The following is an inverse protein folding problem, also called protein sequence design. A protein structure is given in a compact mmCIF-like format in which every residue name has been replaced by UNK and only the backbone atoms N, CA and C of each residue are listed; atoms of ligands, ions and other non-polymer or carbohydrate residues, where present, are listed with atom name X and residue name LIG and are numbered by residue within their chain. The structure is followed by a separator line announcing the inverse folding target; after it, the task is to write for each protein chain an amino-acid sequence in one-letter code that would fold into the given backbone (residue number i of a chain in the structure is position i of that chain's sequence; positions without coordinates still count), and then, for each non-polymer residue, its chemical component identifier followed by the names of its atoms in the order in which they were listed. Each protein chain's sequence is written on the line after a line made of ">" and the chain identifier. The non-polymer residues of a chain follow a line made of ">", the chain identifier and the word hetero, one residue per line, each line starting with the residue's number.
data_IF_476969271552
#
_entry.id   IF_476969271552
#
_cell.length_a   1.000
_cell.length_b   1.000
_cell.length_c   1.000
_cell.angle_alpha   90.00
_cell.angle_beta   90.00
_cell.angle_gamma   90.00
#
_symmetry.space_group_name_H-M   'P 1'
#
loop_
_entity.id
_entity.type
_entity.pdbx_description
1 polymer ?
#
# COMPACT_ATOMS: atom_id res chain seq x y z
N UNK A 1 12.42 11.88 10.63
CA UNK A 1 11.02 11.93 10.88
C UNK A 1 10.76 10.31 11.56
N UNK A 2 10.39 10.64 12.79
CA UNK A 2 9.78 10.07 13.89
C UNK A 2 8.99 8.57 12.84
N UNK A 3 9.08 7.13 14.05
CA UNK A 3 8.41 6.09 12.92
C UNK A 3 6.98 5.87 13.69
N UNK A 4 6.25 6.87 13.02
CA UNK A 4 4.86 6.65 12.89
C UNK A 4 4.46 5.23 12.26
N UNK A 5 3.45 4.34 12.72
CA UNK A 5 3.02 3.37 12.23
C UNK A 5 1.32 3.59 11.25
N UNK A 6 1.28 3.64 10.69
CA UNK A 6 0.24 4.14 9.17
C UNK A 6 -0.80 3.08 9.03
N UNK A 7 -0.33 2.18 9.24
CA UNK A 7 -1.28 1.18 8.83
C UNK A 7 -1.00 -0.51 9.51
N UNK A 8 -1.58 -1.13 9.82
CA UNK A 8 -1.71 -2.48 10.44
C UNK A 8 -2.84 -3.57 9.27
N UNK A 9 -1.78 -4.67 9.04
CA UNK A 9 -2.21 -5.78 7.81
C UNK A 9 -2.15 -7.11 8.67
N UNK A 10 -3.23 -7.61 9.92
CA UNK A 10 -3.31 -8.86 10.19
C UNK A 10 -4.27 -9.73 9.41
N UNK A 11 -2.99 -11.50 9.77
CA UNK A 11 -3.80 -12.60 8.62
C UNK A 11 -4.75 -13.24 10.05
N UNK A 12 -6.20 -13.17 9.65
CA UNK A 12 -7.11 -13.34 10.70
C UNK A 12 -7.35 -14.67 10.57
N UNK A 13 -6.89 -15.85 10.04
CA UNK A 13 -6.46 -16.91 10.32
C UNK A 13 -5.31 -17.72 11.37
N UNK A 14 -4.32 -16.64 11.51
CA UNK A 14 -3.59 -16.47 12.51
C UNK A 14 -2.94 -15.27 13.06
N UNK A 15 -3.89 -14.91 13.97
CA UNK A 15 -3.16 -13.39 14.53
C UNK A 15 -1.62 -12.90 14.61
N UNK A 16 -1.35 -14.33 15.49
CA UNK A 16 0.30 -13.90 15.69
C UNK A 16 1.14 -13.23 14.05
N UNK A 17 0.53 -13.08 13.16
CA UNK A 17 1.20 -12.34 11.76
C UNK A 17 0.16 -11.13 11.51
N UNK A 18 1.05 -10.24 11.52
CA UNK A 18 1.06 -9.04 11.12
C UNK A 18 1.98 -8.06 10.35
N UNK A 19 1.50 -7.28 9.97
CA UNK A 19 2.61 -6.49 9.17
C UNK A 19 2.15 -5.44 9.69
N UNK A 20 3.42 -4.67 9.94
CA UNK A 20 3.20 -2.64 10.32
C UNK A 20 3.86 -1.84 9.48
N UNK A 21 3.22 -0.96 8.85
CA UNK A 21 3.44 -0.37 7.80
C UNK A 21 3.96 1.08 8.18
N UNK A 22 4.93 2.20 8.29
CA UNK A 22 6.04 3.37 8.74
C UNK A 22 5.33 3.89 7.55
N UNK A 23 5.12 5.41 8.16
CA UNK A 23 5.44 6.62 7.08
C UNK A 23 6.63 6.92 6.55
N UNK A 24 7.68 6.36 7.35
CA UNK A 24 8.94 5.99 7.40
C UNK A 24 10.24 5.26 7.48
N UNK A 25 10.37 4.23 7.27
CA UNK A 25 10.81 3.31 7.65
C UNK A 25 10.55 1.61 7.29
N UNK A 26 9.81 1.65 6.38
CA UNK A 26 9.53 0.45 5.48
C UNK A 26 8.27 -0.06 6.15
N UNK A 27 8.10 -1.60 5.79
CA UNK A 27 7.09 -2.50 6.12
C UNK A 27 7.62 -3.68 7.23
N UNK A 28 7.41 -3.36 8.38
CA UNK A 28 7.60 -4.61 9.83
C UNK A 28 6.76 -5.48 9.32
N UNK A 29 7.07 -7.12 9.99
CA UNK A 29 6.47 -8.09 9.79
C UNK A 29 6.84 -8.95 11.21
N UNK A 30 5.93 -9.49 12.05
CA UNK A 30 5.65 -10.22 12.83
C UNK A 30 5.31 -11.92 12.79
N UNK A 31 5.90 -12.55 13.41
CA UNK A 31 4.85 -14.15 12.90
C UNK A 31 4.55 -14.52 14.82
N UNK A 32 4.64 -13.64 15.99
CA UNK A 32 5.38 -14.03 17.52
C UNK A 32 4.38 -13.53 18.14
N UNK A 33 3.18 -12.80 17.35
CA UNK A 33 2.06 -11.58 18.25
C UNK A 33 2.80 -10.35 18.59
N UNK A 34 3.84 -9.68 17.87
CA UNK A 34 4.46 -8.40 18.16
C UNK A 34 5.43 -8.28 19.39
N UNK A 35 6.24 -9.88 19.61
CA UNK A 35 7.35 -9.80 20.15
C UNK A 35 8.51 -9.20 19.62
N UNK A 36 8.98 -9.80 18.34
CA UNK A 36 9.85 -9.55 17.44
C UNK A 36 8.99 -9.34 15.79
N UNK A 37 9.67 -8.20 15.15
CA UNK A 37 9.23 -7.50 14.10
C UNK A 37 10.71 -7.75 13.05
N UNK A 38 10.89 -8.13 11.97
CA UNK A 38 11.94 -7.97 11.10
C UNK A 38 11.95 -7.50 9.98
N UNK A 39 12.03 -6.26 9.01
CA UNK A 39 12.40 -5.80 7.72
C UNK A 39 11.74 -6.66 6.72
N UNK A 40 10.41 -5.96 5.94
CA UNK A 40 10.45 -7.11 4.71
C UNK A 40 10.42 -6.28 3.53
N UNK A 41 10.21 -4.66 3.86
CA UNK A 41 10.92 -3.85 2.63
C UNK A 41 11.46 -2.74 2.89
N UNK A 42 12.96 -3.32 2.86
CA UNK A 42 13.98 -2.41 2.87
C UNK A 42 15.04 -2.11 1.84
N UNK A 43 14.77 -2.90 1.01
CA UNK A 43 15.41 -3.39 0.01
C UNK A 43 15.19 -2.11 -1.49
N UNK A 44 13.73 -2.02 -1.29
CA UNK A 44 12.72 -1.39 -2.43
C UNK A 44 13.06 -0.26 -2.35
N UNK A 45 13.09 0.61 -4.02
CA UNK A 45 12.77 2.17 -3.89
C UNK A 45 13.15 3.09 -3.06
N UNK A 46 11.90 3.38 -2.32
CA UNK A 46 11.05 4.32 -1.94
C UNK A 46 10.74 3.44 0.02
N UNK A 47 11.42 4.28 0.95
CA UNK A 47 10.91 3.71 2.09
C UNK A 47 9.61 4.66 2.44
N UNK A 48 8.97 4.94 2.26
CA UNK A 48 7.90 5.58 2.77
C UNK A 48 6.23 4.71 2.19
N UNK A 49 5.71 4.15 3.63
CA UNK A 49 4.64 3.99 3.16
C UNK A 49 3.39 4.76 3.34
N UNK A 50 2.09 4.35 2.69
CA UNK A 50 1.02 5.10 2.98
C UNK A 50 0.15 4.04 3.38
N UNK A 51 0.27 2.73 2.86
CA UNK A 51 -0.67 1.87 3.69
C UNK A 51 -0.32 0.09 3.43
N UNK A 52 -0.66 -1.00 4.06
CA UNK A 52 -0.60 -2.33 3.44
C UNK A 52 -1.47 -3.31 3.76
N UNK A 53 -2.01 -3.51 3.09
CA UNK A 53 -2.95 -5.27 3.52
C UNK A 53 -2.27 -6.41 2.72
N UNK A 54 -2.85 -7.69 3.70
CA UNK A 54 -2.72 -8.69 3.15
C UNK A 54 -3.91 -9.66 2.71
N UNK A 55 -4.20 -10.53 1.84
CA UNK A 55 -5.31 -11.38 1.32
C UNK A 55 -5.50 -12.51 2.46
N UNK A 56 -6.72 -12.18 2.87
CA UNK A 56 -7.49 -13.16 3.58
C UNK A 56 -7.46 -14.86 3.01
N UNK A 57 -7.61 -14.56 1.62
CA UNK A 57 -7.85 -16.14 1.00
C UNK A 57 -6.27 -17.10 0.67
N UNK A 58 -5.29 -15.87 0.48
CA UNK A 58 -3.96 -16.33 0.95
C UNK A 58 -3.23 -15.42 1.43
N UNK A 59 -2.43 -15.74 2.39
CA UNK A 59 -1.86 -14.57 2.53
C UNK A 59 -0.54 -14.57 2.76
N UNK A 60 -0.36 -15.41 1.57
CA UNK A 60 1.08 -14.98 1.00
C UNK A 60 1.48 -13.56 -0.30
N UNK A 61 0.14 -13.24 -0.59
CA UNK A 61 -0.05 -12.09 -1.16
C UNK A 61 -0.44 -10.66 -0.40
N UNK A 62 0.71 -9.64 -0.21
CA UNK A 62 0.57 -8.94 0.24
C UNK A 62 0.62 -7.35 -0.85
N UNK A 63 -0.09 -6.49 -0.16
CA UNK A 63 0.13 -5.35 -0.85
C UNK A 63 0.66 -4.22 -0.13
N UNK A 64 1.39 -3.36 -0.51
CA UNK A 64 1.48 -1.51 -0.11
C UNK A 64 1.52 -0.74 -0.65
N UNK A 65 0.56 0.55 -0.27
CA UNK A 65 1.05 1.24 -1.07
C UNK A 65 1.87 2.35 -0.51
N UNK A 66 2.94 2.64 -1.37
CA UNK A 66 4.06 3.46 -1.19
C UNK A 66 3.21 5.12 -1.45
N UNK A 67 4.46 5.91 -0.19
CA UNK A 67 4.41 7.32 -0.04
C UNK A 67 3.17 7.58 0.73
N UNK A 68 3.42 8.56 2.14
CA UNK A 68 2.70 8.76 3.31
C UNK A 68 1.49 9.34 2.67
N UNK A 69 0.59 8.91 2.85
CA UNK A 69 -1.29 9.76 2.81
C UNK A 69 -1.24 10.37 4.06
N UNK A 70 -0.90 10.51 4.79
CA UNK A 70 -0.84 11.64 6.11
C UNK A 70 -0.31 12.94 5.87
N UNK A 71 -0.36 13.79 5.30
CA UNK A 71 0.60 14.57 4.71
C UNK A 71 0.80 15.75 6.00
N UNK A 72 1.82 15.99 6.23
CA UNK A 72 2.44 16.76 6.98
C UNK A 72 3.05 17.69 6.58
N UNK A 73 3.60 18.87 7.52
CA UNK A 73 4.75 19.85 6.86
C UNK A 73 6.37 18.97 5.94
N UNK A 74 6.65 17.66 6.15
CA UNK A 74 7.11 17.11 5.82
C UNK A 74 6.63 15.04 5.72
N UNK A 75 6.48 15.14 4.08
CA UNK A 75 5.83 13.68 3.92
C UNK A 75 6.62 13.05 2.98
N UNK A 76 6.88 11.41 2.99
CA UNK A 76 8.03 10.97 2.03
C UNK A 76 6.77 10.63 0.92
N UNK A 77 7.13 10.97 -0.47
CA UNK A 77 6.36 10.33 -2.06
C UNK A 77 7.08 9.09 -2.39
N UNK A 78 6.14 8.41 -2.91
CA UNK A 78 6.27 7.24 -3.06
C UNK A 78 6.52 6.79 -4.93
N UNK A 79 6.62 5.89 -5.21
CA UNK A 79 6.46 5.40 -6.61
C UNK A 79 5.26 4.29 -6.72
N UNK A 80 4.58 4.69 -6.27
CA UNK A 80 3.17 3.30 -6.55
C UNK A 80 2.61 2.33 -5.88
N UNK A 81 2.20 1.13 -6.34
CA UNK A 81 1.77 -0.04 -5.25
C UNK A 81 3.05 -0.75 -5.82
N UNK A 82 3.22 -1.86 -4.43
CA UNK A 82 4.29 -2.72 -4.50
C UNK A 82 3.04 -4.17 -4.10
N UNK A 83 3.46 -5.42 -4.54
CA UNK A 83 2.62 -6.86 -4.58
C UNK A 83 3.89 -7.49 -4.20
N UNK A 84 3.81 -8.54 -2.91
CA UNK A 84 4.18 -9.59 -2.74
C UNK A 84 3.93 -11.20 -3.14
N UNK A 85 4.35 -12.17 -3.28
CA UNK A 85 3.52 -13.47 -3.06
C UNK A 85 4.14 -14.61 -2.33
N UNK A 86 5.23 -14.20 -1.58
CA UNK A 86 5.59 -14.80 -0.68
C UNK A 86 5.69 -14.06 0.57
N UNK A 87 4.72 -13.46 1.07
CA UNK A 87 4.56 -13.13 2.60
C UNK A 87 5.36 -12.28 2.46
N UNK A 88 5.75 -11.20 1.85
CA UNK A 88 6.95 -9.96 2.03
C UNK A 88 8.58 -10.72 2.13
N UNK A 89 8.92 -11.51 1.37
CA UNK A 89 10.08 -12.00 1.09
C UNK A 89 10.68 -11.37 0.06
N UNK A 90 9.67 -11.26 -1.16
CA UNK A 90 10.28 -10.12 -2.41
C UNK A 90 8.92 -9.18 -2.77
N UNK A 91 9.52 -8.24 -3.52
CA UNK A 91 8.41 -7.53 -4.49
C UNK A 91 8.57 -7.31 -5.51
N UNK A 92 7.30 -6.72 -5.98
CA UNK A 92 7.16 -6.21 -7.45
C UNK A 92 6.05 -4.85 -7.24
N UNK A 93 6.48 -3.92 -8.02
CA UNK A 93 6.04 -2.58 -8.41
C UNK A 93 4.99 -3.39 -9.34
N UNK A 94 3.85 -2.52 -9.27
CA UNK A 94 2.76 -3.00 -10.27
C UNK A 94 2.43 -1.52 -10.94
N UNK A 95 2.87 -0.68 -10.58
CA UNK A 95 2.06 0.50 -11.46
C UNK A 95 2.07 1.74 -10.68
N UNK A 96 1.49 2.45 -10.83
CA UNK A 96 0.72 3.65 -10.10
C UNK A 96 1.93 4.75 -10.06
N UNK A 97 3.11 4.77 -10.80
CA UNK A 97 4.29 5.12 -10.35
C UNK A 97 4.19 6.75 -9.90
N UNK A 98 3.43 7.07 -10.62
CA UNK A 98 3.08 8.94 -10.78
C UNK A 98 2.08 9.33 -9.52
N UNK A 99 1.61 8.23 -8.55
CA UNK A 99 0.30 8.86 -7.86
C UNK A 99 1.42 9.58 -6.49
N UNK A 100 2.58 8.55 -6.58
CA UNK A 100 3.28 9.81 -4.97
C UNK A 100 2.50 8.87 -3.68
N UNK A 101 1.45 8.99 -3.29
CA UNK A 101 1.20 8.77 -2.17
C UNK A 101 -0.71 7.84 -2.34
N UNK A 102 -0.41 6.47 -1.60
CA UNK A 102 -1.06 5.84 -2.22
C UNK A 102 -2.18 5.63 -0.34
N UNK A 103 -3.48 6.21 -0.42
CA UNK A 103 -4.31 6.22 0.60
C UNK A 103 -4.44 5.27 1.56
N UNK A 104 -5.11 3.92 0.38
CA UNK A 104 -5.72 2.51 0.83
C UNK A 104 -5.70 1.32 -0.64
N UNK A 105 -5.01 0.08 0.12
CA UNK A 105 -5.95 -0.35 -0.97
C UNK A 105 -6.31 -1.65 -0.24
N UNK A 106 -7.53 -1.85 -0.77
CA UNK A 106 -8.89 -2.79 -0.46
C UNK A 106 -8.46 -4.49 -1.55
N UNK A 107 -8.79 -5.29 -1.26
CA UNK A 107 -8.40 -6.43 -2.07
C UNK A 107 -10.01 -6.86 -1.82
N UNK A 108 -10.32 -7.47 -2.82
CA UNK A 108 -11.63 -8.72 -2.80
C UNK A 108 -11.31 -9.68 -2.36
N UNK A 109 -12.30 -10.57 -1.04
CA UNK A 109 -12.21 -11.20 -0.10
C UNK A 109 -12.25 -12.53 -0.62
N UNK A 110 -12.53 -12.93 -1.51
CA UNK A 110 -12.00 -14.47 -2.55
C UNK A 110 -11.50 -14.17 -3.49
N UNK A 111 -10.96 -13.42 -4.19
CA UNK A 111 -10.24 -12.67 -5.59
C UNK A 111 -9.38 -12.11 -5.27
N UNK A 112 -8.27 -12.31 -5.11
CA UNK A 112 -7.14 -11.80 -4.98
C UNK A 112 -6.43 -11.28 -6.11
N UNK A 113 -6.85 -10.75 -7.18
CA UNK A 113 -6.69 -10.06 -8.43
C UNK A 113 -7.65 -9.13 -8.52
N UNK A 114 -8.85 -8.96 -7.74
CA UNK A 114 -9.74 -7.87 -7.80
C UNK A 114 -8.86 -6.82 -7.13
N UNK A 115 -8.37 -5.59 -7.14
CA UNK A 115 -8.01 -4.98 -6.17
C UNK A 115 -8.31 -3.35 -6.41
N UNK A 116 -8.47 -2.78 -5.49
CA UNK A 116 -8.85 -1.49 -5.59
C UNK A 116 -7.80 -0.43 -4.86
N UNK A 117 -7.28 0.80 -5.24
CA UNK A 117 -6.43 1.79 -4.61
C UNK A 117 -6.73 3.33 -4.86
N UNK A 118 -6.80 3.34 -3.72
CA UNK A 118 -7.45 4.86 -3.45
C UNK A 118 -5.70 5.75 -3.60
N UNK A 119 -5.78 6.60 -4.72
CA UNK A 119 -4.38 7.30 -4.92
C UNK A 119 -4.39 8.75 -4.38
N UNK A 120 -4.13 9.23 -3.56
CA UNK A 120 -4.16 10.78 -3.64
C UNK A 120 -3.58 11.72 -4.69
N UNK A 121 -2.63 11.32 -5.13
CA UNK A 121 -1.55 12.29 -6.49
C UNK A 121 -0.66 12.97 -5.59
N UNK A 122 -0.13 13.79 -6.33
CA UNK A 122 0.80 15.13 -6.18
C UNK A 122 0.45 15.62 -4.81
N UNK A 123 1.22 15.56 -3.65
CA UNK A 123 1.01 16.49 -2.64
C UNK A 123 0.85 18.16 -3.19
N UNK A 124 2.02 18.62 -3.85
CA UNK A 124 2.19 19.53 -4.38
C UNK A 124 1.79 19.58 -6.21
N UNK A 125 0.47 19.84 -6.57
CA UNK A 125 0.78 20.10 -7.76
C UNK A 125 -0.71 19.57 -8.13
N UNK A 126 -1.20 19.63 -9.41
CA UNK A 126 -1.67 18.44 -10.70
C UNK A 126 -0.64 17.24 -10.88
N UNK A 127 -1.95 16.11 -10.67
CA UNK A 127 -1.15 15.06 -11.34
C UNK A 127 -2.56 13.76 -11.92
N UNK A 128 -2.44 13.30 -13.21
CA UNK A 128 -3.50 12.57 -13.95
C UNK A 128 -3.51 11.08 -13.12
N UNK A 129 -2.54 10.95 -11.88
CA UNK A 129 -2.36 9.47 -11.85
C UNK A 129 -2.86 9.95 -10.14
N UNK A 130 -4.35 10.22 -9.65
CA UNK A 130 -4.88 10.28 -8.60
C UNK A 130 -6.68 9.88 -8.58
N UNK A 131 -6.96 9.74 -8.00
CA UNK A 131 -8.43 8.86 -7.73
C UNK A 131 -8.26 7.34 -7.74
N UNK A 132 -9.77 7.06 -7.87
CA UNK A 132 -9.55 5.41 -7.80
C UNK A 132 -9.24 4.16 -8.66
N UNK A 133 -8.67 3.86 -8.47
CA UNK A 133 -7.88 2.37 -9.19
C UNK A 133 -8.61 1.34 -9.12
N UNK A 134 -8.71 0.59 -10.50
CA UNK A 134 -9.40 -0.79 -9.99
C UNK A 134 -8.51 -1.91 -10.90
N UNK A 135 -7.99 -2.70 -10.70
CA UNK A 135 -7.49 -4.32 -11.47
C UNK A 135 -8.32 -5.37 -11.00
N UNK A 136 -8.33 -5.78 -12.09
CA UNK A 136 -8.95 -7.42 -12.32
C UNK A 136 -8.10 -8.47 -12.58
N UNK A 137 -6.62 -8.49 -12.77
CA UNK A 137 -5.72 -9.10 -13.32
C UNK A 137 -4.21 -9.38 -12.42
N UNK A 138 -5.00 -8.91 -11.40
CA UNK A 138 -3.93 -9.18 -10.24
C UNK A 138 -2.82 -8.01 -9.77
N UNK A 139 -3.13 -6.97 -10.59
CA UNK A 139 -2.47 -5.44 -10.45
C UNK A 139 -1.66 -5.38 -11.70
N UNK A 140 -1.56 -6.33 -12.82
CA UNK A 140 -0.96 -6.01 -14.12
C UNK A 140 -1.66 -5.07 -15.16
N UNK A 141 -2.67 -4.48 -15.24
CA UNK A 141 -3.24 -3.72 -15.36
C UNK A 141 -3.99 -2.87 -14.03
N UNK A 142 -4.51 -1.34 -14.64
CA UNK A 142 -5.30 -0.38 -13.87
C UNK A 142 -6.27 0.33 -14.79
N UNK A 143 -7.49 0.55 -14.05
CA UNK A 143 -8.12 1.17 -14.66
C UNK A 143 -9.32 2.41 -13.55
N UNK A 144 -8.98 3.24 -14.23
CA UNK A 144 -9.95 4.18 -13.05
C UNK A 144 -11.09 4.18 -12.89
N UNK A 145 -11.52 3.90 -11.84
CA UNK A 145 -13.24 3.71 -11.62
C UNK A 145 -13.38 4.98 -10.78
N UNK A 146 -12.93 6.05 -10.42
CA UNK A 146 -13.36 7.23 -10.39
C UNK A 146 -11.78 8.16 -10.27
N UNK A 147 -12.42 9.14 -11.21
CA UNK A 147 -11.32 10.42 -11.41
C UNK A 147 -12.34 11.40 -11.38
N UNK A 148 -11.91 12.04 -11.08
CA UNK A 148 -12.78 14.10 -10.74
C UNK A 148 -11.77 14.95 -11.45
N UNK A 149 -10.81 15.51 -11.38
CA UNK A 149 -9.90 16.52 -11.82
C UNK A 149 -8.32 16.16 -11.79
N UNK A 150 -7.60 16.80 -11.84
CA UNK A 150 -5.99 16.63 -11.69
C UNK A 150 -5.53 16.96 -10.35
N UNK A 151 -6.46 17.65 -9.82
CA UNK A 151 -6.50 18.12 -8.74
C UNK A 151 -7.24 17.49 -7.35
N UNK A 152 -7.56 16.76 -7.81
CA UNK A 152 -9.00 15.78 -6.74
C UNK A 152 -8.33 14.44 -6.79
N UNK A 153 -7.69 14.18 -5.40
CA UNK A 153 -7.22 12.52 -5.23
C UNK A 153 -8.61 11.66 -4.57
N UNK A 154 -8.60 10.08 -4.07
CA UNK A 154 -9.12 9.87 -3.52
C UNK A 154 -7.99 8.96 -2.24
N UNK A 155 -8.68 9.49 -0.96
CA UNK A 155 -7.73 9.02 0.46
C UNK A 155 -8.25 7.52 0.82
N UNK A 156 -9.37 7.13 0.93
CA UNK A 156 -10.20 5.76 1.16
C UNK A 156 -10.75 5.10 0.27
N UNK A 157 -10.94 3.91 0.66
CA UNK A 157 -12.07 2.86 -0.01
C UNK A 157 -12.67 1.83 1.30
N UNK A 158 -13.60 0.65 1.13
CA UNK A 158 -13.71 0.00 2.09
C UNK A 158 -14.75 -0.78 0.85
#
# INVERSE_FOLDING_TARGET
>A
MSGRIVDLAVVESNTYTFYAASATGGLWKTTDNGTTFIPVFQDEAVPSLGCVTVSQSNPNIVWVGSGEATNRQSSGWGDGVYKSTDAGKSWTNMGLKDSEHVGRIVLHPTNPDIVYVAALGHLWGANRERGLFKSIDGGKTWKASLQIDEDTGVSDVA
#
